data_IF_343060134465
#
_entry.id   IF_343060134465
#
_cell.length_a   1.000
_cell.length_b   1.000
_cell.length_c   1.000
_cell.angle_alpha   90.00
_cell.angle_beta   90.00
_cell.angle_gamma   90.00
#
_symmetry.space_group_name_H-M   'P 1'
#
loop_
_entity.id
_entity.type
_entity.pdbx_description
1 polymer ?
#
# COMPACT_ATOMS: atom_id res chain seq x y z
N UNK A 1 7.00 -6.75 4.96
CA UNK A 1 5.78 -7.64 4.49
C UNK A 1 6.15 -7.27 2.81
N UNK A 2 6.80 -6.00 2.25
CA UNK A 2 6.81 -6.13 1.08
C UNK A 2 7.91 -6.84 0.28
N UNK A 3 9.29 -7.48 1.12
CA UNK A 3 9.90 -8.62 0.37
C UNK A 3 9.03 -9.47 0.29
N UNK A 4 8.12 -10.04 0.75
CA UNK A 4 7.61 -11.39 0.34
C UNK A 4 6.48 -11.00 -1.29
N UNK A 5 6.12 -9.86 -1.63
CA UNK A 5 5.20 -9.16 -2.28
C UNK A 5 6.39 -9.34 -3.83
N UNK A 6 7.66 -8.67 -3.36
CA UNK A 6 8.53 -8.40 -4.42
C UNK A 6 8.63 -9.55 -4.81
N UNK A 7 9.14 -10.85 -3.81
CA UNK A 7 9.41 -11.99 -4.29
C UNK A 7 8.75 -12.89 -5.08
N UNK A 8 7.20 -12.42 -4.79
CA UNK A 8 6.27 -13.26 -5.99
C UNK A 8 6.21 -12.56 -6.93
N UNK A 9 6.46 -11.40 -7.08
CA UNK A 9 6.60 -10.29 -8.31
C UNK A 9 7.79 -10.58 -9.52
N UNK A 10 8.70 -11.47 -9.02
CA UNK A 10 9.88 -12.12 -9.53
C UNK A 10 10.01 -13.80 -10.26
N UNK A 11 9.18 -14.33 -9.29
CA UNK A 11 8.73 -15.91 -9.83
C UNK A 11 8.37 -15.84 -10.86
N UNK A 12 9.17 -16.89 -11.83
CA UNK A 12 8.86 -17.04 -13.60
C UNK A 12 7.26 -17.88 -13.42
N UNK A 13 6.80 -18.56 -12.03
CA UNK A 13 5.60 -19.04 -12.44
C UNK A 13 3.93 -18.27 -11.81
N UNK A 14 4.30 -17.40 -12.50
CA UNK A 14 3.67 -15.82 -12.48
C UNK A 14 1.82 -16.31 -11.89
N UNK A 15 1.13 -17.66 -12.19
CA UNK A 15 0.09 -18.06 -12.24
C UNK A 15 -0.02 -18.70 -11.20
N UNK A 16 0.66 -19.24 -10.41
CA UNK A 16 1.07 -20.05 -9.00
C UNK A 16 1.11 -18.95 -8.45
N UNK A 17 1.49 -18.05 -8.55
CA UNK A 17 2.01 -16.39 -7.87
C UNK A 17 0.91 -15.64 -7.23
N UNK A 18 0.23 -15.83 -7.96
CA UNK A 18 -1.56 -14.95 -8.50
C UNK A 18 -2.04 -15.55 -7.19
N UNK A 19 -2.66 -17.13 -7.61
CA UNK A 19 -3.18 -17.93 -6.85
C UNK A 19 -2.96 -17.82 -5.21
N UNK A 20 -1.18 -18.06 -4.81
CA UNK A 20 -0.75 -17.94 -3.56
C UNK A 20 -1.72 -16.55 -3.18
N UNK A 21 -0.97 -15.59 -4.28
CA UNK A 21 -1.68 -13.89 -3.10
C UNK A 21 -3.16 -13.83 -3.15
N UNK A 22 -3.86 -14.40 -3.92
CA UNK A 22 -5.34 -14.69 -3.76
C UNK A 22 -5.57 -15.54 -2.17
N UNK A 23 -5.36 -16.40 -2.18
CA UNK A 23 -5.46 -17.34 -0.70
C UNK A 23 -4.79 -16.19 0.18
N UNK A 24 -3.67 -15.61 0.45
CA UNK A 24 -2.98 -15.11 1.46
C UNK A 24 -3.74 -13.91 1.54
N UNK A 25 -4.23 -13.06 0.39
CA UNK A 25 -5.30 -11.95 1.03
C UNK A 25 -6.69 -12.23 1.53
N UNK A 26 -6.76 -13.46 1.24
CA UNK A 26 -8.61 -13.66 1.54
C UNK A 26 -8.60 -14.07 3.09
N UNK A 27 -7.29 -14.71 3.16
CA UNK A 27 -6.76 -15.05 4.76
C UNK A 27 -6.63 -13.77 6.05
N UNK A 28 -5.51 -12.65 5.13
CA UNK A 28 -5.32 -11.46 6.45
C UNK A 28 -6.96 -10.55 6.06
N UNK A 29 -7.53 -10.53 4.91
CA UNK A 29 -8.87 -10.14 5.24
C UNK A 29 -9.67 -10.87 7.19
N UNK A 30 -10.19 -12.46 6.84
CA UNK A 30 -10.67 -12.97 7.85
C UNK A 30 -9.64 -12.49 9.17
N UNK A 31 -8.83 -12.74 9.44
CA UNK A 31 -8.20 -12.43 10.49
C UNK A 31 -7.52 -10.68 10.80
N UNK A 32 -8.44 -9.63 9.73
CA UNK A 32 -8.21 -8.40 10.45
C UNK A 32 -6.85 -7.54 10.18
N UNK A 33 -6.33 -8.43 9.46
CA UNK A 33 -4.69 -7.81 9.18
C UNK A 33 -5.14 -7.00 7.63
N UNK A 34 -5.91 -6.98 6.79
CA UNK A 34 -6.07 -5.80 5.42
C UNK A 34 -7.54 -5.50 5.93
N UNK A 35 -7.54 -4.32 5.86
CA UNK A 35 -8.93 -3.39 5.79
C UNK A 35 -9.04 -2.51 4.20
N UNK A 36 -10.61 -3.12 3.67
CA UNK A 36 -10.80 -2.14 2.62
C UNK A 36 -11.34 -1.00 3.28
N UNK A 37 -11.35 -0.65 4.10
CA UNK A 37 -11.85 0.90 4.45
C UNK A 37 -10.44 1.90 4.21
N UNK A 38 -10.34 3.05 3.20
CA UNK A 38 -9.30 3.85 2.84
C UNK A 38 -9.34 4.08 4.36
N UNK A 39 -10.07 4.94 5.19
CA UNK A 39 -10.22 5.36 5.99
C UNK A 39 -9.67 4.76 7.66
N UNK A 40 -9.54 3.62 7.24
CA UNK A 40 -9.01 2.43 8.59
C UNK A 40 -8.16 3.20 9.59
N UNK A 41 -8.46 3.57 10.86
CA UNK A 41 -7.35 4.30 12.04
C UNK A 41 -6.52 3.14 12.63
N UNK A 42 -6.68 1.69 12.69
CA UNK A 42 -5.83 0.81 12.48
C UNK A 42 -4.75 0.79 12.10
N UNK A 43 -3.46 0.51 12.70
CA UNK A 43 -2.40 0.04 11.74
C UNK A 43 -2.78 -1.42 10.97
N UNK A 44 -2.87 -1.34 9.97
CA UNK A 44 -3.33 -2.59 9.17
C UNK A 44 -3.05 -2.56 7.89
N UNK A 45 -3.09 -3.47 7.11
CA UNK A 45 -2.57 -3.51 5.82
C UNK A 45 -3.51 -2.89 4.93
N UNK A 46 -3.39 -2.15 3.28
CA UNK A 46 -4.23 -1.56 2.99
C UNK A 46 -3.79 -2.69 1.43
N UNK A 47 -4.98 -2.24 0.10
CA UNK A 47 -4.68 -2.88 -0.97
C UNK A 47 -3.40 -1.76 -1.41
N UNK A 48 -2.99 -0.91 -1.20
CA UNK A 48 -1.92 -0.26 -2.04
C UNK A 48 -0.56 -0.66 -1.23
N UNK A 49 -0.46 -1.51 -0.20
CA UNK A 49 0.58 -2.20 0.12
C UNK A 49 0.78 -3.79 -0.71
N UNK A 50 -0.36 -3.84 -1.39
CA UNK A 50 -0.31 -5.09 -2.47
C UNK A 50 0.03 -4.72 -3.70
N UNK A 51 -0.88 -3.80 -4.26
CA UNK A 51 -0.85 -3.37 -5.31
C UNK A 51 -0.27 -1.84 -5.86
N UNK A 52 1.19 -1.72 -5.62
CA UNK A 52 1.42 -0.05 -5.78
C UNK A 52 2.04 0.31 -6.83
N UNK A 53 1.41 -0.14 -7.60
CA UNK A 53 2.11 -0.07 -9.39
C UNK A 53 0.31 -0.75 -9.89
N UNK A 54 -0.09 -0.21 -10.73
CA UNK A 54 -0.87 -0.75 -11.91
C UNK A 54 -0.92 -1.94 -12.28
N UNK A 55 0.43 -2.43 -12.14
CA UNK A 55 1.03 -4.01 -13.20
C UNK A 55 1.52 -4.58 -11.98
N UNK A 56 1.16 -4.62 -10.78
CA UNK A 56 1.37 -5.38 -9.34
C UNK A 56 0.78 -6.36 -9.81
N UNK A 57 1.28 -8.24 -9.58
CA UNK A 57 0.27 -8.98 -9.56
C UNK A 57 -0.81 -8.90 -8.41
N UNK A 58 -0.91 -8.79 -7.65
CA UNK A 58 -1.74 -8.73 -6.55
C UNK A 58 -3.24 -7.28 -7.00
N UNK A 59 -2.88 -6.55 -7.87
CA UNK A 59 -3.67 -5.66 -8.16
C UNK A 59 -5.04 -6.21 -8.72
N UNK A 60 -5.30 -7.29 -9.66
CA UNK A 60 -6.53 -7.90 -9.78
C UNK A 60 -7.45 -8.33 -8.72
N UNK A 61 -6.71 -8.31 -7.17
CA UNK A 61 -7.67 -9.00 -6.34
C UNK A 61 -8.40 -8.03 -5.52
N UNK A 62 -8.13 -6.72 -6.20
CA UNK A 62 -8.66 -5.42 -5.66
C UNK A 62 -10.01 -5.05 -6.76
N UNK A 63 -11.10 -4.11 -6.62
CA UNK A 63 -11.92 -4.28 -7.36
C UNK A 63 -11.42 -2.52 -7.76
N UNK A 64 -11.78 -1.64 -8.87
CA UNK A 64 -11.24 -0.59 -9.18
C UNK A 64 -11.55 0.66 -8.34
N UNK A 65 -12.70 1.11 -8.33
CA UNK A 65 -13.40 1.59 -6.81
C UNK A 65 -12.18 1.69 -5.54
N UNK A 66 -12.11 0.49 -5.23
CA UNK A 66 -11.78 0.09 -3.93
C UNK A 66 -9.96 1.17 -4.33
N UNK A 67 -9.48 0.72 -5.16
CA UNK A 67 -8.08 0.93 -5.45
C UNK A 67 -8.43 2.59 -5.43
N UNK A 68 -9.20 2.97 -6.30
CA UNK A 68 -9.61 4.71 -6.46
C UNK A 68 -9.48 5.77 -4.89
N UNK A 69 -10.49 4.85 -4.17
CA UNK A 69 -10.59 5.14 -3.14
C UNK A 69 -9.69 5.61 -1.86
N UNK A 70 -8.54 4.18 -1.97
CA UNK A 70 -7.09 4.58 -1.50
C UNK A 70 -5.60 5.46 -1.91
N UNK A 71 -6.25 5.37 -3.24
CA UNK A 71 -5.74 6.40 -4.13
C UNK A 71 -5.52 7.68 -3.31
N UNK A 72 -7.32 8.20 -3.19
CA UNK A 72 -7.73 9.48 -2.88
C UNK A 72 -7.51 9.89 -1.13
N UNK A 73 -7.71 8.67 -0.43
CA UNK A 73 -7.33 9.10 0.68
C UNK A 73 -5.50 9.05 0.73
N UNK A 74 -4.96 8.51 0.43
CA UNK A 74 -3.20 8.19 0.15
C UNK A 74 -3.00 9.91 -0.24
N UNK A 75 -3.68 10.10 -1.37
CA UNK A 75 -3.33 12.04 -1.45
C UNK A 75 -4.01 13.38 -0.87
N UNK A 76 -4.99 12.56 0.15
CA UNK A 76 -5.50 13.91 1.19
C UNK A 76 -5.18 13.72 2.01
N UNK A 77 -3.81 12.48 2.39
CA UNK A 77 -2.91 12.61 3.83
C UNK A 77 -1.66 13.20 3.78
N UNK A 78 -1.47 13.72 2.23
CA UNK A 78 -0.55 14.92 2.16
C UNK A 78 -0.18 16.08 3.13
N UNK A 79 1.16 16.25 3.99
CA UNK A 79 0.64 17.70 4.63
C UNK A 79 1.05 18.85 4.03
N UNK A 80 1.02 20.47 4.50
CA UNK A 80 1.34 21.14 4.30
C UNK A 80 2.77 21.52 3.83
N UNK A 81 3.63 20.71 4.41
CA UNK A 81 5.12 20.51 4.12
C UNK A 81 5.35 19.68 2.71
N UNK A 82 4.37 18.82 2.26
CA UNK A 82 4.59 17.99 1.29
C UNK A 82 4.85 16.68 1.78
N UNK A 83 5.06 16.13 2.75
CA UNK A 83 5.19 14.89 3.55
C UNK A 83 4.01 14.28 3.82
N UNK A 84 4.18 12.88 4.26
CA UNK A 84 3.01 12.18 4.43
C UNK A 84 3.19 11.41 6.10
N UNK A 85 2.45 11.55 6.91
CA UNK A 85 2.22 11.12 7.95
C UNK A 85 2.76 9.41 8.15
N UNK A 86 3.63 9.51 9.08
CA UNK A 86 3.34 7.59 9.76
C UNK A 86 2.47 7.29 10.30
N UNK A 87 1.75 6.15 10.36
CA UNK A 87 0.71 6.26 10.84
C UNK A 87 1.16 4.94 11.64
N UNK A 88 2.43 4.84 12.40
CA UNK A 88 2.61 4.05 12.98
C UNK A 88 3.16 4.36 14.60
N UNK A 89 3.36 3.56 15.50
CA UNK A 89 3.89 3.99 17.11
C UNK A 89 5.09 4.65 16.84
N UNK A 90 5.79 5.74 17.04
CA UNK A 90 6.52 6.16 16.97
C UNK A 90 7.22 5.87 18.49
N UNK A 91 8.72 5.48 18.53
CA UNK A 91 9.16 5.06 19.84
C UNK A 91 9.96 6.30 20.63
N UNK A 92 10.57 6.90 19.31
CA UNK A 92 11.11 9.01 19.45
C UNK A 92 11.21 9.68 18.33
N UNK A 93 11.28 11.13 18.59
CA UNK A 93 10.92 11.83 17.58
C UNK A 93 12.38 11.85 16.27
N UNK A 94 13.10 11.17 17.01
CA UNK A 94 14.23 10.55 15.76
C UNK A 94 13.53 10.03 14.56
N UNK A 95 12.72 8.59 15.21
CA UNK A 95 12.19 7.13 14.53
C UNK A 95 10.93 8.33 13.33
N UNK A 96 10.48 9.80 13.98
CA UNK A 96 9.46 9.69 12.88
C UNK A 96 9.81 10.76 11.75
N UNK A 97 11.21 11.32 12.16
CA UNK A 97 12.06 12.11 10.76
C UNK A 97 12.38 11.31 9.74
N UNK A 98 12.87 9.92 10.18
CA UNK A 98 13.24 8.76 9.61
C UNK A 98 12.26 8.46 8.79
N UNK A 99 11.30 7.70 9.56
CA UNK A 99 10.17 7.10 8.96
C UNK A 99 9.46 7.84 8.08
N UNK A 100 9.17 9.32 8.13
CA UNK A 100 8.20 10.36 7.10
C UNK A 100 8.85 10.32 5.71
N UNK A 101 10.65 10.77 5.79
CA UNK A 101 10.89 10.33 4.82
C UNK A 101 11.07 9.12 4.14
N UNK A 102 11.00 8.17 4.04
CA UNK A 102 10.73 6.74 3.56
C UNK A 102 9.16 6.65 3.43
N UNK A 103 8.30 7.14 3.90
CA UNK A 103 6.75 7.35 3.69
C UNK A 103 6.25 8.21 2.61
N UNK A 104 6.99 9.08 2.28
CA UNK A 104 6.63 10.51 1.63
C UNK A 104 7.10 9.78 0.18
N UNK A 105 8.58 9.54 -0.06
CA UNK A 105 8.95 8.60 -1.62
C UNK A 105 8.23 7.55 -1.65
N UNK A 106 7.68 6.90 -0.71
CA UNK A 106 6.69 5.54 -0.89
C UNK A 106 5.68 5.95 -1.39
N UNK A 107 4.35 7.32 -1.22
CA UNK A 107 3.37 7.74 -1.30
C UNK A 107 3.73 8.15 -2.61
N UNK A 108 4.40 9.25 -2.96
CA UNK A 108 5.09 9.79 -4.18
C UNK A 108 5.04 8.42 -5.47
N UNK A 109 5.94 7.91 -5.19
CA UNK A 109 5.78 6.68 -6.03
C UNK A 109 4.71 5.72 -6.35
N UNK A 110 3.65 5.53 -5.62
CA UNK A 110 2.40 5.41 -5.84
C UNK A 110 1.77 5.99 -6.57
N UNK A 111 1.49 7.33 -5.98
CA UNK A 111 0.88 8.48 -6.38
C UNK A 111 1.43 8.42 -8.10
N UNK A 112 2.62 8.47 -8.08
CA UNK A 112 2.70 8.55 -9.98
C UNK A 112 2.51 7.30 -10.68
N UNK A 113 2.64 5.92 -10.11
CA UNK A 113 2.49 4.97 -10.85
C UNK A 113 0.94 4.71 -11.20
N UNK A 114 0.25 5.09 -10.88
CA UNK A 114 -1.17 5.57 -11.33
C UNK A 114 -1.47 6.95 -12.09
N UNK A 115 -0.97 7.60 -11.92
CA UNK A 115 -0.79 8.68 -12.42
C UNK A 115 -1.45 10.11 -11.88
N UNK A 116 -1.65 9.71 -10.54
CA UNK A 116 -2.52 10.64 -9.67
C UNK A 116 -1.19 11.63 -9.06
N UNK A 117 -0.05 11.72 -9.70
CA UNK A 117 0.41 13.32 -9.21
C UNK A 117 0.16 14.14 -10.75
N UNK A 118 -0.35 15.09 -10.24
CA UNK A 118 -0.57 16.12 -10.77
C UNK A 118 0.82 16.60 -12.15
N UNK A 119 0.62 16.92 -13.02
CA UNK A 119 1.19 17.52 -14.21
C UNK A 119 2.44 18.63 -13.98
#
# INVERSE_FOLDING_TARGET
>A
MRSVLTFFEYVPDRARAASVFEEFGKRMLQLGDLSLDPDEPREVLKPLNFAPTPSSIARSLFAEEVIDAHLDALARLQQPDGGWPITYFVWTPATELEGRSWRTIEALCILRSYGRLGN
#
